data_IF_446932245453
#
_entry.id   IF_446932245453
#
_cell.length_a   1.000
_cell.length_b   1.000
_cell.length_c   1.000
_cell.angle_alpha   90.00
_cell.angle_beta   90.00
_cell.angle_gamma   90.00
#
_symmetry.space_group_name_H-M   'P 1'
#
loop_
_entity.id
_entity.type
_entity.pdbx_description
1 polymer ?
#
# COMPACT_ATOMS: atom_id res chain seq x y z
N UNK A 1 3.28 -36.46 -12.38
CA UNK A 1 3.02 -36.19 -11.12
C UNK A 1 3.66 -35.05 -10.50
N UNK A 2 2.57 -34.06 -10.46
CA UNK A 2 2.85 -32.77 -9.66
C UNK A 2 2.47 -32.63 -8.65
N UNK A 3 1.18 -33.24 -7.94
CA UNK A 3 0.96 -32.76 -6.28
C UNK A 3 2.21 -34.02 -5.39
N UNK A 4 2.89 -34.64 -5.77
CA UNK A 4 3.77 -35.28 -5.02
C UNK A 4 5.52 -34.76 -5.58
N UNK A 5 5.37 -33.57 -6.19
CA UNK A 5 6.65 -33.35 -6.64
C UNK A 5 6.89 -31.34 -6.04
N UNK A 6 5.32 -30.86 -6.15
CA UNK A 6 5.28 -29.44 -5.99
C UNK A 6 4.47 -29.51 -5.00
N UNK A 7 4.36 -28.48 -4.10
CA UNK A 7 3.28 -27.95 -3.27
C UNK A 7 2.53 -27.08 -4.23
N UNK A 8 0.97 -27.55 -4.56
CA UNK A 8 -0.02 -26.89 -5.49
C UNK A 8 -1.00 -26.21 -4.04
N UNK A 9 -1.95 -25.54 -4.46
CA UNK A 9 -3.03 -24.74 -3.99
C UNK A 9 -3.68 -24.25 -5.06
N UNK A 10 -4.87 -25.00 -5.23
CA UNK A 10 -6.35 -24.22 -6.07
C UNK A 10 -6.92 -23.71 -5.43
N UNK A 11 -7.65 -22.71 -5.80
CA UNK A 11 -8.85 -21.97 -5.59
C UNK A 11 -10.16 -21.76 -6.08
N UNK A 12 -11.28 -22.79 -5.90
CA UNK A 12 -12.07 -23.43 -6.02
C UNK A 12 -13.31 -23.59 -5.12
N UNK A 13 -14.62 -22.89 -5.53
CA UNK A 13 -15.46 -23.42 -5.04
C UNK A 13 -16.43 -24.13 -5.75
N UNK A 14 -16.07 -25.34 -6.80
CA UNK A 14 -16.79 -26.25 -7.50
C UNK A 14 -16.52 -27.84 -6.80
N UNK A 15 -17.32 -28.14 -6.55
CA UNK A 15 -17.73 -29.67 -5.64
C UNK A 15 -16.77 -30.82 -6.55
N UNK A 16 -16.70 -30.83 -7.78
CA UNK A 16 -16.33 -31.96 -8.64
C UNK A 16 -14.91 -31.73 -8.48
N UNK A 17 -14.05 -30.49 -8.33
CA UNK A 17 -12.71 -30.26 -8.55
C UNK A 17 -12.33 -30.54 -7.35
N UNK A 18 -12.87 -30.45 -5.85
CA UNK A 18 -12.38 -30.79 -4.10
C UNK A 18 -12.24 -31.99 -4.45
N UNK A 19 -13.07 -33.20 -4.91
CA UNK A 19 -11.94 -34.14 -4.85
C UNK A 19 -11.21 -34.80 -5.45
N UNK A 20 -11.17 -34.08 -6.92
CA UNK A 20 -9.91 -34.53 -7.56
C UNK A 20 -8.45 -33.80 -7.00
N UNK A 21 -9.00 -32.04 -6.17
CA UNK A 21 -7.44 -31.54 -5.37
C UNK A 21 -6.94 -32.62 -4.20
N UNK A 22 -7.96 -32.98 -3.89
CA UNK A 22 -7.64 -34.10 -2.29
C UNK A 22 -6.86 -35.34 -2.87
N UNK A 23 -7.67 -35.99 -4.18
CA UNK A 23 -6.97 -37.48 -4.59
C UNK A 23 -5.43 -37.04 -4.84
N UNK A 24 -5.06 -36.45 -5.57
CA UNK A 24 -3.88 -35.86 -6.34
C UNK A 24 -2.94 -34.96 -5.17
N UNK A 25 -3.22 -34.69 -4.00
CA UNK A 25 -2.04 -34.47 -3.14
C UNK A 25 -1.97 -32.50 -3.25
N UNK A 26 -3.10 -31.95 -3.43
CA UNK A 26 -2.88 -30.53 -3.66
C UNK A 26 -3.97 -29.89 -2.80
N UNK A 27 -3.25 -28.67 -2.18
CA UNK A 27 -4.08 -27.76 -1.41
C UNK A 27 -5.59 -27.27 -2.06
N UNK A 28 -6.33 -26.58 -1.43
CA UNK A 28 -7.82 -26.39 -1.64
C UNK A 28 -7.56 -25.20 -0.68
N UNK A 29 -7.66 -23.86 -1.90
CA UNK A 29 -8.40 -22.71 -1.05
C UNK A 29 -9.65 -22.53 -1.93
N UNK A 30 -10.94 -21.69 -0.63
CA UNK A 30 -11.84 -21.21 -1.16
C UNK A 30 -11.57 -20.18 -2.23
N UNK A 31 -12.55 -20.01 -3.16
CA UNK A 31 -12.94 -18.37 -3.96
C UNK A 31 -12.80 -17.24 -3.33
N UNK A 32 -14.01 -17.54 -1.99
CA UNK A 32 -14.09 -16.70 -1.43
C UNK A 32 -12.89 -16.18 -0.88
N UNK A 33 -12.39 -17.46 0.22
CA UNK A 33 -11.08 -16.93 1.24
C UNK A 33 -9.90 -16.21 0.33
N UNK A 34 -9.99 -16.72 -1.08
CA UNK A 34 -8.52 -16.17 -1.59
C UNK A 34 -8.89 -15.15 -2.10
N UNK A 35 -10.19 -14.62 -2.44
CA UNK A 35 -10.80 -13.16 -3.01
C UNK A 35 -10.36 -12.24 -1.69
N UNK A 36 -10.72 -12.83 -0.17
CA UNK A 36 -10.80 -11.79 0.91
C UNK A 36 -8.94 -11.60 1.82
N UNK A 37 -7.97 -12.91 0.87
CA UNK A 37 -6.68 -12.69 0.95
C UNK A 37 -6.04 -11.65 0.03
N UNK A 38 -6.19 -11.90 -1.09
CA UNK A 38 -6.41 -10.67 -2.02
C UNK A 38 -6.76 -9.32 -1.79
N UNK A 39 -7.43 -8.82 -1.28
CA UNK A 39 -8.32 -7.95 -0.56
C UNK A 39 -7.44 -7.36 0.29
N UNK A 40 -7.08 -8.19 1.56
CA UNK A 40 -5.89 -7.76 2.61
C UNK A 40 -4.44 -7.28 1.63
N UNK A 41 -4.28 -7.98 1.10
CA UNK A 41 -2.53 -7.87 0.43
C UNK A 41 -2.58 -6.51 -0.30
N UNK A 42 -4.06 -6.31 -0.54
CA UNK A 42 -3.94 -4.94 -1.91
C UNK A 42 -3.84 -3.67 -0.52
N UNK A 43 -4.87 -3.67 0.54
CA UNK A 43 -4.71 -2.64 1.53
C UNK A 43 -3.19 -3.16 2.26
N UNK A 44 -2.49 -4.21 2.50
CA UNK A 44 -1.59 -3.99 3.04
C UNK A 44 -0.94 -3.13 2.28
N UNK A 45 -0.30 -3.58 0.86
CA UNK A 45 0.29 -2.52 0.05
C UNK A 45 0.84 -1.32 -0.12
N UNK A 46 -0.80 -0.92 -0.21
CA UNK A 46 -1.18 0.84 -0.08
C UNK A 46 -1.02 1.54 0.98
N UNK A 47 -1.10 0.45 2.40
CA UNK A 47 -0.82 1.30 3.57
C UNK A 47 0.87 1.28 3.64
N UNK A 48 1.64 0.34 3.05
CA UNK A 48 2.96 0.40 3.42
C UNK A 48 3.72 1.28 2.06
N UNK A 49 2.88 1.72 1.10
CA UNK A 49 3.05 2.52 0.07
C UNK A 49 3.30 3.97 0.39
N UNK A 50 2.06 4.26 1.42
CA UNK A 50 2.05 5.53 2.07
C UNK A 50 2.48 5.79 2.98
N UNK A 51 2.87 5.27 3.80
CA UNK A 51 3.94 4.67 5.18
C UNK A 51 5.44 5.41 3.99
N UNK A 52 5.73 5.01 2.93
CA UNK A 52 7.19 5.14 2.56
C UNK A 52 6.86 6.49 2.28
N UNK A 53 5.69 7.08 1.90
CA UNK A 53 5.97 8.46 1.28
C UNK A 53 5.94 9.48 1.74
N UNK A 54 4.73 9.44 3.24
CA UNK A 54 4.81 10.60 4.05
C UNK A 54 6.38 10.69 4.98
N UNK A 55 7.22 9.57 4.92
CA UNK A 55 8.64 9.94 5.31
C UNK A 55 9.87 10.35 4.74
N UNK A 56 9.09 10.16 3.19
CA UNK A 56 10.07 11.09 1.91
C UNK A 56 9.83 12.43 1.71
N UNK A 57 8.76 12.85 2.41
CA UNK A 57 8.51 14.22 2.32
C UNK A 57 9.13 15.09 3.02
N UNK A 58 10.43 15.77 2.77
CA UNK A 58 11.10 17.27 3.35
C UNK A 58 9.89 18.18 2.91
N UNK A 59 8.61 18.51 3.20
CA UNK A 59 8.17 19.52 3.27
C UNK A 59 9.47 21.40 3.09
N UNK A 60 9.53 22.11 2.49
CA UNK A 60 10.37 23.15 2.23
C UNK A 60 10.64 23.52 3.73
N UNK A 61 9.18 23.47 3.99
CA UNK A 61 8.72 24.30 5.22
C UNK A 61 9.04 23.96 6.61
N UNK A 62 8.94 22.38 6.76
CA UNK A 62 9.15 21.62 7.83
C UNK A 62 10.02 21.95 8.81
N UNK A 63 11.48 22.39 8.34
CA UNK A 63 12.66 22.54 8.87
C UNK A 63 13.30 23.93 8.66
N UNK A 64 12.44 24.91 8.45
CA UNK A 64 12.41 26.18 8.72
C UNK A 64 12.85 26.90 10.07
N UNK A 65 13.82 27.15 10.61
CA UNK A 65 13.29 27.93 12.09
C UNK A 65 12.26 28.76 11.86
N UNK A 66 11.56 29.29 12.90
CA UNK A 66 10.13 30.12 13.07
C UNK A 66 10.73 30.98 12.82
N UNK A 67 11.58 31.65 12.89
CA UNK A 67 12.02 33.10 12.22
C UNK A 67 11.92 33.43 10.89
N UNK A 68 12.68 32.08 10.26
CA UNK A 68 12.50 32.05 8.71
C UNK A 68 11.44 31.67 7.84
N UNK A 69 10.36 30.79 8.33
CA UNK A 69 9.29 30.41 8.10
C UNK A 69 8.39 31.59 7.93
N UNK A 70 7.89 32.61 9.08
CA UNK A 70 7.51 33.67 9.40
C UNK A 70 8.23 34.58 8.43
N UNK A 71 9.03 35.08 7.89
CA UNK A 71 10.06 35.64 6.62
C UNK A 71 9.27 35.83 5.06
N UNK A 72 9.59 34.29 5.00
CA UNK A 72 9.00 33.36 3.76
C UNK A 72 7.26 33.42 3.54
N UNK A 73 6.02 34.12 4.82
CA UNK A 73 5.00 33.79 4.54
C UNK A 73 4.81 35.31 4.65
N UNK A 74 5.44 36.36 5.29
CA UNK A 74 5.38 37.72 5.31
C UNK A 74 5.69 38.21 3.50
N UNK A 75 6.26 37.19 2.68
CA UNK A 75 6.55 37.52 1.26
C UNK A 75 5.83 36.91 0.29
N UNK A 76 4.96 35.84 0.76
CA UNK A 76 4.02 35.31 0.07
C UNK A 76 3.15 36.13 0.19
N UNK A 77 2.23 36.78 1.52
CA UNK A 77 1.19 37.59 1.95
C UNK A 77 1.51 39.06 1.24
N UNK A 78 2.83 38.97 0.66
CA UNK A 78 2.52 40.38 -0.22
C UNK A 78 3.10 41.48 0.96
N UNK A 79 3.45 41.82 2.09
CA UNK A 79 3.67 42.91 2.69
C UNK A 79 4.94 43.75 2.57
N UNK A 80 5.61 43.05 2.33
CA UNK A 80 7.21 44.13 2.33
C UNK A 80 7.13 44.89 0.95
N UNK A 81 6.20 44.92 -0.07
CA UNK A 81 6.38 45.19 -0.90
C UNK A 81 6.39 47.07 -1.06
N UNK A 82 5.60 47.59 -0.13
CA UNK A 82 4.98 48.90 0.06
C UNK A 82 5.76 49.96 1.57
N UNK A 83 7.11 49.52 1.36
CA UNK A 83 7.84 50.48 2.24
C UNK A 83 9.33 50.49 2.02
N UNK A 84 9.50 50.02 0.43
CA UNK A 84 10.81 51.41 -0.01
C UNK A 84 10.22 52.09 -0.55
N UNK A 85 10.52 53.33 -0.36
CA UNK A 85 10.28 54.84 -1.33
C UNK A 85 10.96 54.49 -2.76
#
# INVERSE_FOLDING_TARGET
QIGKKYDVTVATSDKLEQVIILGQGAKRLSAKDFKEEVERMNQQIRTDYLEKQEKSHNYLFDHLDEDLANYVEEMRIGKKKNNEE
#
